data_IF_108776467231
#
_entry.id   IF_108776467231
#
_cell.length_a   1.000
_cell.length_b   1.000
_cell.length_c   1.000
_cell.angle_alpha   90.00
_cell.angle_beta   90.00
_cell.angle_gamma   90.00
#
_symmetry.space_group_name_H-M   'P 1'
#
loop_
_entity.id
_entity.type
_entity.pdbx_description
1 polymer ?
#
# COMPACT_ATOMS: atom_id res chain seq x y z
N UNK A 1 -22.12 -13.85 4.44
CA UNK A 1 -20.94 -13.15 4.60
C UNK A 1 -20.86 -12.27 3.27
N UNK A 2 -20.59 -10.62 3.86
CA UNK A 2 -20.41 -9.70 2.98
C UNK A 2 -19.07 -9.60 2.05
N UNK A 3 -19.07 -9.84 1.04
CA UNK A 3 -17.64 -10.36 -0.17
C UNK A 3 -17.08 -8.86 -0.08
N UNK A 4 -15.46 -8.99 -0.07
CA UNK A 4 -14.62 -7.69 -0.09
C UNK A 4 -14.36 -7.82 -1.39
N UNK A 5 -14.95 -6.33 -2.12
CA UNK A 5 -14.77 -6.63 -3.29
C UNK A 5 -13.43 -5.71 -3.91
N UNK A 6 -13.06 -5.98 -4.94
CA UNK A 6 -11.71 -6.38 -5.78
C UNK A 6 -11.67 -5.64 -6.55
N UNK A 7 -10.76 -4.34 -7.07
CA UNK A 7 -10.67 -4.02 -9.19
C UNK A 7 -9.19 -3.97 -9.40
N UNK A 8 -9.15 -4.60 -10.37
CA UNK A 8 -7.68 -4.86 -10.81
C UNK A 8 -7.32 -4.16 -11.99
N UNK A 9 -6.45 -3.84 -11.92
CA UNK A 9 -5.35 -2.68 -12.86
C UNK A 9 -4.28 -2.89 -13.20
N UNK A 10 -4.36 -3.15 -14.45
CA UNK A 10 -2.97 -3.78 -15.24
C UNK A 10 -2.76 -3.98 -16.53
N UNK A 11 -1.35 -3.49 -17.27
CA UNK A 11 -1.87 -3.17 -18.87
C UNK A 11 -1.72 -4.22 -19.06
N UNK A 12 -0.88 -5.67 -18.56
CA UNK A 12 -1.18 -6.97 -18.92
C UNK A 12 -2.43 -7.59 -19.02
N UNK A 13 -2.98 -8.05 -20.43
CA UNK A 13 -4.07 -9.02 -19.95
C UNK A 13 -3.42 -10.37 -19.51
N UNK A 14 -2.42 -11.21 -19.17
CA UNK A 14 -2.26 -12.29 -18.74
C UNK A 14 -1.69 -11.75 -17.19
N UNK A 15 -1.53 -10.99 -16.64
CA UNK A 15 -1.86 -10.32 -15.08
C UNK A 15 -3.01 -10.35 -14.78
N UNK A 16 -3.67 -9.36 -15.20
CA UNK A 16 -5.36 -9.35 -14.70
C UNK A 16 -6.24 -10.53 -14.71
N UNK A 17 -5.97 -11.43 -15.87
CA UNK A 17 -6.65 -12.63 -15.83
C UNK A 17 -6.45 -13.48 -14.81
N UNK A 18 -4.62 -13.70 -14.27
CA UNK A 18 -4.04 -14.26 -12.94
C UNK A 18 -4.48 -13.98 -11.92
N UNK A 19 -4.66 -12.38 -12.16
CA UNK A 19 -4.92 -11.87 -10.35
C UNK A 19 -6.76 -12.62 -10.13
N UNK A 20 -7.54 -12.05 -11.59
CA UNK A 20 -8.82 -12.60 -11.32
C UNK A 20 -9.03 -13.88 -11.01
N UNK A 21 -8.58 -15.09 -11.69
CA UNK A 21 -8.53 -15.95 -11.14
C UNK A 21 -8.15 -16.40 -9.95
N UNK A 22 -7.13 -15.78 -9.30
CA UNK A 22 -6.45 -15.74 -8.51
C UNK A 22 -7.60 -15.47 -7.03
N UNK A 23 -8.47 -14.29 -7.25
CA UNK A 23 -8.79 -13.63 -6.23
C UNK A 23 -10.16 -14.15 -6.36
N UNK A 24 -10.65 -14.44 -7.36
CA UNK A 24 -12.08 -15.25 -7.33
C UNK A 24 -12.01 -16.50 -6.16
N UNK A 25 -11.12 -16.79 -6.88
CA UNK A 25 -10.86 -18.64 -6.26
C UNK A 25 -10.96 -18.24 -4.78
N UNK A 26 -10.72 -17.20 -3.94
CA UNK A 26 -10.75 -16.99 -2.62
C UNK A 26 -12.34 -16.64 -1.68
N UNK A 27 -12.44 -17.85 -0.74
CA UNK A 27 -13.28 -17.36 -0.22
C UNK A 27 -13.56 -16.12 0.33
N UNK A 28 -14.87 -15.00 0.09
CA UNK A 28 -14.67 -14.34 0.88
C UNK A 28 -14.40 -12.85 0.05
N UNK A 29 -13.60 -12.74 -0.88
CA UNK A 29 -13.61 -11.84 -2.13
C UNK A 29 -13.68 -12.45 -3.05
N UNK A 30 -14.38 -11.39 -4.08
CA UNK A 30 -14.83 -10.70 -5.56
C UNK A 30 -14.19 -9.80 -6.14
N UNK A 31 -14.09 -10.24 -7.27
CA UNK A 31 -13.11 -9.37 -8.51
C UNK A 31 -14.48 -8.76 -8.97
N UNK A 32 -14.78 -7.28 -8.86
CA UNK A 32 -16.01 -6.38 -9.58
C UNK A 32 -15.81 -5.37 -10.61
N UNK A 33 -14.28 -5.51 -11.02
CA UNK A 33 -14.03 -4.43 -12.22
C UNK A 33 -12.72 -4.99 -12.50
N UNK A 34 -12.70 -4.59 -13.79
CA UNK A 34 -10.84 -4.66 -14.26
C UNK A 34 -10.52 -3.44 -15.35
N UNK A 35 -9.48 -2.96 -15.71
CA UNK A 35 -9.02 -1.98 -16.26
C UNK A 35 -7.54 -2.04 -16.79
N UNK A 36 -6.76 -2.32 -17.71
CA UNK A 36 -6.02 -1.60 -18.31
C UNK A 36 -5.22 -0.46 -18.61
N UNK A 37 -5.81 0.01 -18.34
CA UNK A 37 -5.24 1.65 -18.23
C UNK A 37 -5.55 2.51 -17.17
N UNK A 38 -5.12 4.09 -16.94
CA UNK A 38 -4.87 4.44 -15.31
C UNK A 38 -6.65 5.51 -15.93
N UNK A 39 -6.77 5.22 -17.22
CA UNK A 39 -7.58 6.57 -17.52
C UNK A 39 -9.04 5.21 -17.29
N UNK A 40 -9.34 4.10 -17.81
CA UNK A 40 -10.38 3.10 -17.37
C UNK A 40 -10.26 3.28 -15.89
N UNK A 41 -9.30 2.81 -14.92
CA UNK A 41 -8.95 2.60 -13.79
C UNK A 41 -9.84 3.80 -13.40
N UNK A 42 -9.94 4.69 -13.26
CA UNK A 42 -10.42 5.83 -12.34
C UNK A 42 -12.08 5.86 -12.58
N UNK A 43 -12.42 5.59 -13.64
CA UNK A 43 -13.86 5.66 -14.06
C UNK A 43 -14.59 4.16 -13.93
N UNK A 44 -13.63 2.94 -14.01
CA UNK A 44 -14.22 1.60 -13.22
C UNK A 44 -14.20 1.50 -11.65
N UNK A 45 -13.18 2.55 -10.81
CA UNK A 45 -13.33 2.89 -9.16
C UNK A 45 -14.51 3.58 -8.90
N UNK A 46 -14.61 4.67 -9.77
CA UNK A 46 -15.93 5.72 -9.54
C UNK A 46 -17.54 4.63 -9.50
N UNK A 47 -17.44 4.07 -11.02
CA UNK A 47 -18.74 3.23 -11.43
C UNK A 47 -18.75 1.86 -9.96
N UNK A 48 -17.69 1.08 -9.25
CA UNK A 48 -17.79 0.18 -9.42
C UNK A 48 -17.94 0.21 -7.35
N UNK A 49 -16.89 1.43 -6.91
CA UNK A 49 -16.82 1.53 -5.85
C UNK A 49 -16.32 0.69 -5.08
N UNK A 50 -14.97 -0.18 -5.33
CA UNK A 50 -14.15 -1.24 -4.76
C UNK A 50 -13.68 -1.32 -3.28
N UNK A 51 -13.87 -2.00 -2.84
CA UNK A 51 -12.90 -1.41 -1.14
C UNK A 51 -11.59 -1.89 -1.00
N UNK A 52 -10.86 -2.59 -2.04
CA UNK A 52 -9.25 -2.53 -2.67
C UNK A 52 -9.33 -2.65 -4.13
N UNK A 53 -8.08 -1.81 -4.29
CA UNK A 53 -7.63 -1.60 -5.88
C UNK A 53 -6.66 -2.53 -6.19
N UNK A 54 -6.06 -3.13 -6.81
CA UNK A 54 -4.92 -3.62 -6.86
C UNK A 54 -4.55 -3.41 -8.16
N UNK A 55 -3.00 -2.38 -8.38
CA UNK A 55 -3.08 -1.10 -9.12
C UNK A 55 -1.43 -1.45 -9.23
N UNK A 56 -1.10 -1.73 -11.02
CA UNK A 56 0.49 -1.31 -11.41
C UNK A 56 0.67 -0.22 -11.47
N UNK A 57 1.40 0.46 -10.81
CA UNK A 57 2.33 1.77 -11.55
C UNK A 57 2.66 1.61 -12.47
N UNK A 58 3.22 0.85 -13.98
CA UNK A 58 3.74 1.11 -15.15
C UNK A 58 2.17 0.91 -16.04
N UNK A 59 1.77 2.23 -16.16
CA UNK A 59 0.68 2.00 -17.33
C UNK A 59 0.67 2.86 -18.46
N UNK A 60 0.05 2.50 -19.35
CA UNK A 60 0.03 3.58 -20.24
C UNK A 60 -1.13 5.07 -20.60
N UNK A 61 -1.38 6.11 -20.33
CA UNK A 61 -1.95 6.99 -20.29
C UNK A 61 -1.61 7.65 -18.93
N UNK A 62 -1.90 7.25 -18.10
CA UNK A 62 -1.97 7.41 -16.60
C UNK A 62 -1.11 7.25 -15.98
N UNK A 63 -0.96 6.86 -15.16
CA UNK A 63 0.92 5.99 -14.19
C UNK A 63 -0.45 5.94 -12.87
N UNK A 64 0.03 4.51 -11.90
CA UNK A 64 -0.66 4.05 -10.82
C UNK A 64 -0.63 5.34 -9.93
N UNK A 65 0.38 5.86 -9.82
CA UNK A 65 0.59 6.86 -8.88
C UNK A 65 -0.43 8.31 -9.03
N UNK A 66 -0.15 8.61 -9.92
CA UNK A 66 -1.34 9.44 -10.81
C UNK A 66 -2.84 9.25 -10.66
N UNK A 67 -3.28 7.54 -10.49
CA UNK A 67 -4.31 7.33 -10.34
C UNK A 67 -5.21 7.42 -8.79
N UNK A 68 -3.60 6.76 -8.19
CA UNK A 68 -4.26 6.76 -6.43
C UNK A 68 -4.38 8.55 -6.12
N UNK A 69 -3.52 9.15 -6.38
CA UNK A 69 -3.81 10.49 -6.14
C UNK A 69 -5.06 11.43 -6.64
N UNK A 70 -5.51 11.29 -8.26
CA UNK A 70 -6.64 11.61 -8.43
C UNK A 70 -7.95 10.92 -7.75
N UNK A 71 -8.16 9.63 -7.56
CA UNK A 71 -9.19 8.82 -6.35
C UNK A 71 -9.12 9.65 -5.06
N UNK A 72 -7.75 9.86 -4.44
CA UNK A 72 -7.57 10.31 -3.35
C UNK A 72 -8.10 11.78 -3.01
N UNK A 73 -8.01 11.77 -4.00
CA UNK A 73 -8.46 14.28 -4.45
C UNK A 73 -9.83 14.26 -4.32
N UNK A 74 -10.72 13.42 -5.11
CA UNK A 74 -12.21 14.15 -5.51
C UNK A 74 -12.81 13.42 -4.19
N UNK A 75 -13.15 14.77 -3.57
CA UNK A 75 -14.44 14.22 -2.51
C UNK A 75 -15.71 13.66 -2.84
N UNK A 76 -15.90 13.41 -3.97
CA UNK A 76 -16.77 12.53 -4.47
C UNK A 76 -17.25 11.17 -4.22
N UNK A 77 -15.86 10.20 -4.11
CA UNK A 77 -16.27 9.34 -3.41
C UNK A 77 -16.62 9.06 -2.40
N UNK A 78 -18.05 8.23 -2.22
CA UNK A 78 -18.78 8.18 -0.55
C UNK A 78 -17.70 6.71 0.35
N UNK A 79 -17.13 6.13 -0.39
CA UNK A 79 -15.55 4.96 0.13
C UNK A 79 -14.30 5.52 -0.66
N UNK A 80 -13.49 5.64 0.18
CA UNK A 80 -12.36 5.75 -0.41
C UNK A 80 -11.62 4.19 -0.53
N UNK A 81 -11.02 3.97 -1.71
CA UNK A 81 -11.01 2.05 -1.97
C UNK A 81 -9.21 2.46 -0.69
N UNK A 82 -9.04 1.43 -0.57
CA UNK A 82 -8.07 0.96 0.04
C UNK A 82 -6.55 0.68 -1.09
N UNK A 83 -5.44 0.78 -1.46
CA UNK A 83 -4.52 1.22 -2.66
C UNK A 83 -3.62 0.03 -2.14
N UNK A 84 -3.17 -1.42 -3.18
CA UNK A 84 -2.13 -2.04 -2.98
C UNK A 84 -1.44 -2.17 -4.54
N UNK A 85 -0.27 -1.64 -4.55
CA UNK A 85 0.32 -1.49 -5.54
C UNK A 85 0.92 -2.85 -6.09
N UNK A 86 1.17 -2.99 -6.74
CA UNK A 86 1.90 -4.08 -7.72
C UNK A 86 2.71 -3.54 -8.87
N UNK A 87 4.04 -3.18 -8.32
CA UNK A 87 4.86 -2.88 -9.52
C UNK A 87 6.23 -4.22 -9.83
N UNK A 88 7.01 -4.05 -11.00
CA UNK A 88 8.08 -4.63 -11.06
C UNK A 88 9.26 -3.85 -11.09
N UNK A 89 8.84 -2.30 -10.60
CA UNK A 89 9.80 -1.29 -10.65
C UNK A 89 9.92 -1.11 -8.99
N UNK A 90 11.17 -0.97 -8.72
CA UNK A 90 11.36 -1.06 -7.20
C UNK A 90 12.21 0.58 -6.75
N UNK A 91 12.69 0.58 -5.51
CA UNK A 91 13.17 1.64 -5.12
C UNK A 91 12.48 2.51 -3.96
N UNK A 92 13.15 2.81 -3.26
CA UNK A 92 12.86 4.10 -2.19
C UNK A 92 11.74 4.94 -2.46
N UNK A 93 12.77 5.97 -3.44
CA UNK A 93 11.96 7.03 -4.11
C UNK A 93 10.28 6.47 -4.77
N UNK A 94 10.09 5.39 -5.75
CA UNK A 94 8.88 5.27 -5.66
C UNK A 94 8.13 4.52 -5.53
N UNK A 95 8.24 3.90 -4.33
CA UNK A 95 7.67 3.69 -2.79
C UNK A 95 7.31 5.01 -1.50
N UNK A 96 7.98 6.06 -1.86
CA UNK A 96 7.63 7.01 -0.97
C UNK A 96 6.66 8.16 -1.72
N UNK A 97 7.11 7.83 -2.78
CA UNK A 97 5.67 8.61 -4.29
C UNK A 97 4.35 7.51 -4.03
N UNK A 98 4.68 6.67 -3.87
CA UNK A 98 3.26 5.74 -4.01
C UNK A 98 2.35 6.14 -2.72
N UNK A 99 3.01 5.89 -1.34
CA UNK A 99 3.19 6.48 -0.15
C UNK A 99 2.42 7.65 0.43
N UNK A 100 3.39 8.31 -0.30
CA UNK A 100 2.87 10.02 -0.09
C UNK A 100 1.30 10.15 -1.30
N UNK A 101 1.29 9.92 -1.95
CA UNK A 101 -0.47 9.43 -3.09
C UNK A 101 -1.14 8.88 -2.59
N UNK A 102 -1.24 7.96 -1.26
CA UNK A 102 -2.11 7.56 -0.65
C UNK A 102 -2.00 6.14 -1.00
N UNK A 103 -1.35 5.48 -1.26
CA UNK A 103 -1.30 3.88 -1.25
C UNK A 103 -1.04 3.61 0.00
N UNK A 104 -1.69 2.26 0.70
CA UNK A 104 -1.74 1.66 1.51
C UNK A 104 -1.02 0.28 2.04
N UNK A 105 -0.56 -0.11 0.90
CA UNK A 105 0.60 -1.69 0.60
C UNK A 105 1.25 -1.07 -0.55
N UNK A 106 2.70 -1.72 -0.95
CA UNK A 106 3.61 -1.99 -2.25
C UNK A 106 3.70 -3.04 -2.29
N UNK A 107 3.90 -4.05 -3.02
CA UNK A 107 4.00 -4.93 -3.14
C UNK A 107 5.01 -5.54 -4.90
N UNK A 108 6.32 -6.01 -4.58
CA UNK A 108 6.82 -5.91 -5.94
C UNK A 108 6.61 -6.89 -6.54
N UNK A 109 6.96 -7.25 -7.83
CA UNK A 109 6.41 -8.44 -8.47
C UNK A 109 7.97 -9.07 -8.87
N UNK A 110 8.21 -10.06 -9.16
CA UNK A 110 6.88 -11.65 -8.65
C UNK A 110 7.07 -11.60 -7.10
N UNK A 111 5.52 -11.80 -7.07
CA UNK A 111 5.05 -11.93 -5.46
C UNK A 111 4.69 -12.81 -5.30
N UNK A 112 4.46 -13.50 -4.10
CA UNK A 112 3.65 -15.05 -3.13
C UNK A 112 2.01 -14.58 -3.62
N UNK A 113 1.50 -15.37 -4.05
CA UNK A 113 0.02 -15.44 -4.14
C UNK A 113 -0.26 -15.47 -2.80
N UNK A 114 -0.16 -16.01 -1.77
CA UNK A 114 -0.60 -15.98 -0.47
C UNK A 114 0.15 -14.81 0.35
N UNK A 115 0.81 -13.87 0.28
CA UNK A 115 1.31 -12.78 0.22
C UNK A 115 0.12 -11.50 0.54
N UNK A 116 -0.20 -11.70 -0.72
CA UNK A 116 -0.42 -11.07 -1.87
C UNK A 116 -2.44 -11.13 -1.03
N UNK A 117 -2.97 -12.14 -1.37
CA UNK A 117 -4.39 -12.77 -0.52
C UNK A 117 -4.90 -12.10 0.97
N UNK A 118 -3.44 -12.65 1.74
CA UNK A 118 -3.27 -12.53 3.04
C UNK A 118 -3.41 -10.56 3.48
N UNK A 119 -2.62 -10.09 2.89
CA UNK A 119 -2.75 -8.39 2.56
C UNK A 119 -4.27 -8.08 2.61
N UNK A 120 -4.74 -8.24 1.03
CA UNK A 120 -6.09 -8.33 0.46
C UNK A 120 -7.00 -7.99 2.09
N UNK A 121 -6.97 -9.49 2.71
CA UNK A 121 -7.81 -9.94 3.89
C UNK A 121 -7.45 -9.13 5.11
N UNK A 122 -6.50 -8.57 5.35
CA UNK A 122 -6.22 -8.07 6.54
C UNK A 122 -6.20 -6.23 6.38
N UNK A 123 -6.03 -5.68 5.25
CA UNK A 123 -6.56 -4.33 4.83
C UNK A 123 -7.91 -4.04 4.67
N UNK A 124 -8.89 -5.45 4.16
CA UNK A 124 -9.75 -5.47 4.54
C UNK A 124 -11.08 -5.45 5.49
N UNK A 125 -10.22 -5.54 6.59
CA UNK A 125 -10.61 -6.76 8.04
C UNK A 125 -11.23 -7.45 7.59
N UNK A 126 -10.87 -8.63 6.95
CA UNK A 126 -11.37 -10.11 7.35
C UNK A 126 -10.43 -10.80 7.95
N UNK A 127 -11.02 -11.84 8.27
CA UNK A 127 -10.49 -12.94 9.14
C UNK A 127 -9.40 -13.42 8.57
N UNK A 128 -8.49 -14.01 8.82
CA UNK A 128 -7.26 -14.65 8.08
C UNK A 128 -7.60 -16.00 8.39
N UNK A 129 -7.34 -16.66 6.83
CA UNK A 129 -7.73 -18.10 7.05
C UNK A 129 -5.79 -18.70 7.24
N UNK A 130 -5.59 -18.32 8.65
CA UNK A 130 -4.27 -19.22 8.55
C UNK A 130 -4.98 -20.13 9.50
N UNK A 131 -3.77 -21.09 9.28
CA UNK A 131 -3.59 -22.50 9.88
C UNK A 131 -2.66 -22.04 11.35
N UNK A 132 -2.91 -22.32 12.25
CA UNK A 132 -2.17 -21.71 13.24
C UNK A 132 -1.10 -21.52 13.46
N UNK A 133 0.41 -21.27 13.26
CA UNK A 133 1.46 -21.08 13.19
C UNK A 133 2.65 -20.96 12.23
N UNK A 134 2.96 -19.98 13.65
CA UNK A 134 4.57 -19.23 13.27
C UNK A 134 4.04 -17.81 12.83
N UNK A 135 4.35 -16.73 13.75
CA UNK A 135 5.20 -15.33 13.28
C UNK A 135 6.43 -15.66 13.01
N UNK A 136 6.79 -15.60 11.21
CA UNK A 136 8.19 -15.78 11.25
C UNK A 136 8.81 -14.19 11.35
N UNK A 137 9.60 -13.63 12.36
CA UNK A 137 10.81 -13.34 12.47
C UNK A 137 11.53 -13.72 11.84
N UNK A 138 12.02 -14.04 10.32
CA UNK A 138 13.65 -14.16 10.11
C UNK A 138 14.35 -13.15 9.55
N UNK A 139 15.70 -12.85 9.67
CA UNK A 139 16.79 -12.14 9.29
C UNK A 139 16.66 -12.03 8.10
N UNK A 140 16.71 -10.64 7.51
CA UNK A 140 16.77 -10.18 6.00
C UNK A 140 18.10 -10.92 5.18
N UNK A 141 17.82 -11.99 3.94
CA UNK A 141 18.83 -12.32 2.96
C UNK A 141 18.44 -11.68 2.15
N UNK A 142 19.40 -11.40 1.31
CA UNK A 142 19.01 -10.60 0.27
C UNK A 142 18.90 -11.58 -1.21
N UNK A 143 17.48 -11.34 -1.54
CA UNK A 143 17.09 -12.24 -2.76
C UNK A 143 15.33 -12.78 -2.09
N UNK A 144 15.33 -11.76 -0.88
CA UNK A 144 13.42 -12.18 -0.83
C UNK A 144 12.90 -10.99 -1.14
N UNK A 145 11.50 -11.08 -1.60
CA UNK A 145 10.46 -10.29 -1.59
C UNK A 145 10.38 -9.20 -1.38
N UNK A 146 10.51 -7.87 -1.22
CA UNK A 146 10.48 -6.33 -0.78
C UNK A 146 8.93 -6.26 -1.09
N UNK A 147 8.32 -6.31 0.13
CA UNK A 147 7.42 -6.06 0.29
C UNK A 147 7.12 -5.21 1.87
N UNK A 148 6.46 -3.64 1.25
CA UNK A 148 6.69 -2.86 2.42
C UNK A 148 5.17 -2.20 3.10
N UNK A 149 4.39 -2.09 3.95
CA UNK A 149 3.50 -1.31 4.31
C UNK A 149 3.60 0.12 4.38
N UNK A 150 2.87 0.83 4.39
CA UNK A 150 2.66 2.40 4.21
C UNK A 150 3.36 2.77 5.55
N UNK A 151 2.87 1.71 6.86
CA UNK A 151 3.02 2.14 7.94
C UNK A 151 4.40 1.97 8.58
N UNK A 152 4.93 0.41 8.15
CA UNK A 152 6.08 0.39 8.40
C UNK A 152 7.09 1.11 7.80
N UNK A 153 6.61 1.81 6.17
CA UNK A 153 8.08 2.91 5.50
C UNK A 153 7.74 4.05 6.46
N UNK A 154 6.31 4.54 6.92
CA UNK A 154 5.88 5.94 7.80
C UNK A 154 6.73 5.56 9.11
N UNK A 155 6.72 4.40 9.71
CA UNK A 155 7.76 4.43 11.16
C UNK A 155 9.27 4.50 10.82
N UNK A 156 10.01 3.63 9.88
CA UNK A 156 11.10 3.62 9.47
C UNK A 156 11.52 5.02 9.02
N UNK A 157 10.78 5.84 8.16
CA UNK A 157 11.44 7.24 7.73
C UNK A 157 11.28 8.39 8.85
N UNK A 158 10.14 7.79 9.60
CA UNK A 158 9.78 8.99 10.37
C UNK A 158 10.79 9.47 11.32
N UNK A 159 11.68 8.90 12.09
CA UNK A 159 12.56 9.03 12.64
C UNK A 159 13.92 9.75 11.61
N UNK A 160 13.98 9.33 10.34
CA UNK A 160 15.33 10.01 9.62
C UNK A 160 14.14 11.50 9.11
N UNK A 161 13.13 11.70 9.32
CA UNK A 161 12.61 12.65 9.13
C UNK A 161 12.44 13.74 10.20
N UNK A 162 12.40 13.51 11.22
CA UNK A 162 12.58 13.83 12.61
C UNK A 162 14.18 14.71 12.92
N UNK A 163 14.87 13.79 12.28
CA UNK A 163 16.47 13.67 12.73
C UNK A 163 16.65 15.18 11.22
N UNK A 164 16.31 15.33 10.50
CA UNK A 164 16.46 16.04 9.20
C UNK A 164 16.39 17.43 9.66
N UNK A 165 14.77 17.18 10.41
CA UNK A 165 14.41 18.66 10.71
C UNK A 165 14.73 19.38 11.51
N UNK A 166 15.08 18.53 12.81
CA UNK A 166 15.72 18.90 14.13
C UNK A 166 17.60 19.45 13.55
N UNK A 167 18.17 18.81 12.58
CA UNK A 167 19.27 19.80 11.87
C UNK A 167 19.15 20.46 11.48
N UNK A 168 17.98 20.76 10.45
CA UNK A 168 17.77 22.30 9.59
C UNK A 168 16.99 23.30 10.44
N UNK A 169 16.78 23.11 12.09
CA UNK A 169 16.76 23.79 12.87
C UNK A 169 17.35 24.25 13.39
N UNK A 170 19.16 23.65 13.60
CA UNK A 170 19.87 23.81 13.86
C UNK A 170 20.51 23.28 15.13
N UNK A 171 19.64 21.83 15.69
CA UNK A 171 19.81 21.06 16.93
C UNK A 171 20.93 20.63 16.82
N UNK A 172 21.93 20.26 17.38
CA UNK A 172 22.88 19.33 16.92
C UNK A 172 22.54 18.13 17.80
N UNK A 173 23.17 16.74 16.97
CA UNK A 173 22.57 15.43 17.52
C UNK A 173 23.56 14.65 18.91
N UNK A 174 24.26 15.78 19.11
CA UNK A 174 25.31 15.13 20.59
C UNK A 174 25.02 16.20 21.94
N UNK A 175 23.61 16.60 21.59
CA UNK A 175 23.02 17.44 22.69
C UNK A 175 22.38 16.64 23.78
N UNK A 176 22.64 16.10 25.18
CA UNK A 176 22.23 16.21 25.96
C UNK A 176 20.33 16.01 25.64
N UNK A 177 19.81 15.27 25.41
CA UNK A 177 17.84 15.25 25.51
C UNK A 177 17.80 15.70 23.84
N UNK A 178 18.60 15.64 23.30
CA UNK A 178 18.14 15.19 21.19
C UNK A 178 17.34 13.81 21.44
N UNK A 179 17.66 12.96 22.07
CA UNK A 179 16.60 11.34 21.92
C UNK A 179 15.22 11.60 22.86
N UNK A 180 15.05 12.46 23.88
CA UNK A 180 14.19 12.47 23.80
C UNK A 180 13.15 13.44 23.51
N UNK A 181 13.71 14.32 22.52
CA UNK A 181 13.33 15.40 21.63
C UNK A 181 12.42 14.71 20.25
N UNK A 182 13.65 13.84 19.77
CA UNK A 182 13.26 13.01 18.20
C UNK A 182 12.16 11.84 19.10
N UNK A 183 12.05 11.29 20.37
CA UNK A 183 11.12 10.46 20.49
C UNK A 183 9.73 10.71 21.01
N UNK A 184 9.90 12.38 21.18
CA UNK A 184 8.53 12.81 21.94
C UNK A 184 7.95 12.89 20.32
N UNK A 185 8.53 14.07 19.43
CA UNK A 185 7.81 14.57 18.15
C UNK A 185 7.75 13.05 17.47
N UNK A 186 8.11 12.10 17.20
CA UNK A 186 7.73 10.77 16.45
C UNK A 186 6.22 10.31 17.55
N UNK A 187 6.04 10.13 19.03
CA UNK A 187 5.00 10.06 19.83
C UNK A 187 4.21 10.90 19.42
N UNK A 188 4.09 12.13 19.09
CA UNK A 188 3.09 12.87 18.88
C UNK A 188 2.41 13.05 17.75
N UNK A 189 3.43 12.52 16.38
CA UNK A 189 2.66 12.12 15.40
C UNK A 189 2.18 10.40 14.89
N UNK A 190 2.34 9.88 15.91
CA UNK A 190 1.45 8.76 15.85
C UNK A 190 0.04 8.52 16.69
N UNK A 191 -0.06 9.61 17.89
CA UNK A 191 -0.96 10.06 18.28
C UNK A 191 -2.48 10.57 17.70
N UNK A 192 -1.12 11.27 16.73
CA UNK A 192 -2.65 12.28 15.79
C UNK A 192 -3.35 11.59 14.74
N UNK A 193 -2.89 10.37 14.20
CA UNK A 193 -3.39 8.94 13.54
C UNK A 193 -4.35 8.01 13.96
N UNK A 194 -4.32 8.57 15.54
CA UNK A 194 -5.24 7.50 15.99
C UNK A 194 -6.41 7.93 16.17
N UNK A 195 -7.01 9.46 16.24
CA UNK A 195 -7.90 10.03 15.89
C UNK A 195 -8.66 10.55 14.98
#
# INVERSE_FOLDING_TARGET
MEKLNVAIVDDNPLILNTLDELINAEDGLSVIGKADNGADAINMIVDTTPDIVLLDLVMPKIDGISVVEKVKSEHTFLKNPAFIILSAVGGEQMTEDAFKAGANYYLMKPFDKEILVNKIRHIGKLPDKQPAGKVLTAPFEPGEESHITREEYMKEHLETDITKMLHELGIPAHIKGYQYLRDAIAMSVEDQEMM
#
